data_IF_521221776222
#
_entry.id   IF_521221776222
#
_cell.length_a   1.000
_cell.length_b   1.000
_cell.length_c   1.000
_cell.angle_alpha   90.00
_cell.angle_beta   90.00
_cell.angle_gamma   90.00
#
_symmetry.space_group_name_H-M   'P 1'
#
loop_
_entity.id
_entity.type
_entity.pdbx_description
1 polymer ?
#
# COMPACT_ATOMS: atom_id res chain seq x y z
N UNK A 1 -47.92 16.10 2.17
CA UNK A 1 -47.46 15.09 2.31
C UNK A 1 -46.65 14.35 1.31
N UNK A 2 -46.80 13.65 -0.08
CA UNK A 2 -46.52 13.54 -1.21
C UNK A 2 -45.02 14.51 -1.78
N UNK A 3 -45.78 15.83 -1.72
CA UNK A 3 -44.82 17.20 -2.08
C UNK A 3 -43.41 16.97 -0.76
N UNK A 4 -43.86 17.04 0.21
CA UNK A 4 -42.76 16.95 1.30
C UNK A 4 -42.04 15.92 1.89
N UNK A 5 -42.35 14.47 1.25
CA UNK A 5 -41.10 13.64 1.59
C UNK A 5 -40.19 13.67 0.11
N UNK A 6 -40.91 14.44 -0.98
CA UNK A 6 -39.87 14.52 -2.27
C UNK A 6 -39.08 15.52 -1.69
N UNK A 7 -39.67 16.57 -1.22
CA UNK A 7 -38.39 17.80 -0.83
C UNK A 7 -37.51 17.55 0.33
N UNK A 8 -37.74 16.66 1.53
CA UNK A 8 -37.22 15.90 2.41
C UNK A 8 -36.24 14.88 1.34
N UNK A 9 -36.43 14.18 0.61
CA UNK A 9 -35.50 12.86 -0.11
C UNK A 9 -34.95 14.00 -0.85
N UNK A 10 -34.79 15.14 -1.87
CA UNK A 10 -33.99 15.76 -2.28
C UNK A 10 -33.12 16.90 -1.54
N UNK A 11 -33.39 17.10 -0.36
CA UNK A 11 -32.38 17.21 0.76
C UNK A 11 -31.77 16.58 1.37
N UNK A 12 -31.31 15.46 1.21
CA UNK A 12 -31.30 13.70 1.71
C UNK A 12 -30.00 13.78 0.66
N UNK A 13 -30.52 13.87 -0.88
CA UNK A 13 -29.53 13.69 -1.72
C UNK A 13 -28.36 14.71 -2.29
N UNK A 14 -28.96 16.34 -1.60
CA UNK A 14 -28.14 16.89 -1.53
C UNK A 14 -26.87 17.02 -0.46
N UNK A 15 -26.96 16.47 1.11
CA UNK A 15 -26.11 16.39 1.99
C UNK A 15 -25.62 15.20 1.96
N UNK A 16 -25.78 13.84 1.11
CA UNK A 16 -25.15 12.98 0.79
C UNK A 16 -24.28 12.93 -0.49
N UNK A 17 -24.10 14.43 -1.39
CA UNK A 17 -23.81 14.70 -2.23
C UNK A 17 -22.36 15.51 -1.64
N UNK A 18 -22.55 16.28 -0.63
CA UNK A 18 -21.69 17.18 0.04
C UNK A 18 -20.96 15.90 1.26
N UNK A 19 -21.45 14.99 1.48
CA UNK A 19 -20.73 14.33 2.79
C UNK A 19 -19.74 13.30 1.75
N UNK A 20 -19.65 12.63 0.48
CA UNK A 20 -18.91 12.81 -0.34
C UNK A 20 -18.26 13.28 -1.04
N UNK A 21 -18.52 14.77 -0.93
CA UNK A 21 -17.17 15.46 -1.60
C UNK A 21 -16.58 15.80 -0.08
N UNK A 22 -17.07 16.14 0.91
CA UNK A 22 -16.09 16.53 2.13
C UNK A 22 -15.48 14.91 2.50
N UNK A 23 -16.01 14.17 2.24
CA UNK A 23 -15.31 12.58 2.07
C UNK A 23 -13.62 12.72 1.33
N UNK A 24 -14.18 13.43 0.01
CA UNK A 24 -12.75 13.07 -0.99
C UNK A 24 -11.61 14.28 -0.10
N UNK A 25 -12.39 15.29 0.08
CA UNK A 25 -11.39 16.72 0.08
C UNK A 25 -10.42 16.09 1.45
N UNK A 26 -11.22 15.39 2.37
CA UNK A 26 -10.45 14.68 4.12
C UNK A 26 -9.40 13.81 3.51
N UNK A 27 -9.85 12.82 2.37
CA UNK A 27 -8.78 11.99 2.01
C UNK A 27 -7.84 12.20 1.25
N UNK A 28 -7.89 13.27 0.29
CA UNK A 28 -6.71 14.08 -0.28
C UNK A 28 -6.12 14.64 0.86
N UNK A 29 -5.92 14.78 1.79
CA UNK A 29 -5.51 16.11 3.14
C UNK A 29 -5.08 15.29 3.82
N UNK A 30 -5.38 13.98 3.93
CA UNK A 30 -4.99 12.82 4.90
C UNK A 30 -3.48 12.35 4.19
N UNK A 31 -3.86 12.20 2.64
CA UNK A 31 -3.07 11.81 1.46
C UNK A 31 -1.83 12.84 1.64
N UNK A 32 -2.11 13.97 1.84
CA UNK A 32 -0.79 15.01 1.73
C UNK A 32 -0.26 15.10 3.39
N UNK A 33 -0.68 14.62 4.30
CA UNK A 33 -0.36 14.92 5.78
C UNK A 33 0.47 13.54 5.54
N UNK A 34 0.50 12.64 5.10
CA UNK A 34 1.48 11.21 4.80
C UNK A 34 2.55 11.50 3.75
N UNK A 35 2.50 11.58 2.99
CA UNK A 35 3.36 12.47 2.21
C UNK A 35 4.45 13.32 2.61
N UNK A 36 4.08 14.56 3.51
CA UNK A 36 4.73 15.61 4.37
C UNK A 36 5.25 14.60 5.16
N UNK A 37 4.83 13.64 5.82
CA UNK A 37 5.27 12.97 7.70
C UNK A 37 6.61 11.46 6.71
N UNK A 38 6.32 11.28 5.52
CA UNK A 38 7.13 10.47 5.17
C UNK A 38 8.57 10.28 5.58
N UNK A 39 9.16 9.97 6.04
CA UNK A 39 10.50 9.82 6.47
C UNK A 39 11.57 9.21 4.59
N UNK A 40 10.92 8.17 5.06
CA UNK A 40 11.45 7.57 3.35
C UNK A 40 11.49 8.39 2.05
N UNK A 41 10.19 8.89 1.97
CA UNK A 41 9.83 9.92 1.15
C UNK A 41 10.68 11.18 0.94
N UNK A 42 11.21 11.53 2.43
CA UNK A 42 11.92 13.47 2.62
C UNK A 42 13.61 12.35 2.58
N UNK A 43 14.19 11.70 3.07
CA UNK A 43 15.16 11.26 3.48
C UNK A 43 15.56 9.86 2.85
N UNK A 44 15.02 9.35 1.75
CA UNK A 44 15.58 8.26 1.12
C UNK A 44 15.62 8.25 -0.13
N UNK A 45 16.80 8.53 -1.39
CA UNK A 45 16.48 8.25 -2.54
C UNK A 45 16.02 7.17 -3.15
N UNK A 46 15.20 7.99 -4.20
CA UNK A 46 14.68 6.58 -4.77
C UNK A 46 14.91 5.89 -5.76
N UNK A 47 16.96 5.70 -5.65
CA UNK A 47 17.41 4.43 -5.68
C UNK A 47 17.51 3.71 -5.10
N UNK A 48 18.13 4.33 -3.58
CA UNK A 48 18.40 3.19 -2.48
C UNK A 48 16.81 2.36 -2.64
N UNK A 49 16.07 3.20 -2.54
CA UNK A 49 14.65 2.54 -2.33
C UNK A 49 14.53 1.09 -3.19
N UNK A 50 14.83 2.13 -4.68
CA UNK A 50 14.90 0.55 -5.51
C UNK A 50 15.81 -0.38 -5.63
N UNK A 51 17.60 -0.27 -4.79
CA UNK A 51 17.92 -0.84 -4.90
C UNK A 51 17.48 -2.19 -3.43
N UNK A 52 16.84 -1.46 -2.23
CA UNK A 52 16.20 -2.38 -1.51
C UNK A 52 15.08 -3.36 -2.01
N UNK A 53 14.32 -2.83 -3.05
CA UNK A 53 13.22 -3.58 -3.76
C UNK A 53 14.32 -4.67 -4.15
N UNK A 54 14.79 -4.54 -4.98
CA UNK A 54 15.48 -5.28 -5.63
C UNK A 54 15.82 -6.32 -4.92
N UNK A 55 16.54 -5.92 -3.92
CA UNK A 55 17.33 -7.30 -3.23
C UNK A 55 16.24 -8.04 -2.36
N UNK A 56 14.80 -7.38 -1.85
CA UNK A 56 14.12 -7.87 -1.10
C UNK A 56 13.16 -8.78 -1.82
N UNK A 57 13.09 -8.40 -3.92
CA UNK A 57 12.39 -9.63 -4.58
C UNK A 57 13.15 -10.68 -5.17
N UNK A 58 14.85 -10.57 -4.78
CA UNK A 58 15.58 -11.67 -5.40
C UNK A 58 15.76 -11.81 -4.83
N UNK A 59 15.88 -11.80 -2.91
CA UNK A 59 16.26 -12.82 -1.60
C UNK A 59 14.62 -13.52 -1.49
N UNK A 60 13.63 -13.37 -1.75
CA UNK A 60 12.24 -13.76 -2.01
C UNK A 60 12.45 -14.90 -2.83
N UNK A 61 13.65 -14.94 -3.98
CA UNK A 61 13.41 -15.56 -5.04
C UNK A 61 14.13 -16.90 -4.99
N UNK A 62 15.21 -16.68 -3.57
CA UNK A 62 16.53 -17.56 -3.92
C UNK A 62 15.84 -18.57 -1.98
N UNK A 63 15.49 -18.27 -1.70
CA UNK A 63 14.75 -18.27 0.05
C UNK A 63 13.70 -19.42 -0.26
N UNK A 64 13.10 -19.54 -1.64
CA UNK A 64 11.87 -20.37 -2.02
C UNK A 64 12.39 -21.82 -1.50
N UNK A 65 13.83 -22.31 -1.38
CA UNK A 65 13.79 -23.17 -1.46
C UNK A 65 14.61 -24.18 0.00
N UNK A 66 15.01 -23.01 1.27
CA UNK A 66 15.73 -23.01 2.36
C UNK A 66 15.11 -22.21 3.96
N UNK A 67 14.40 -23.21 4.45
CA UNK A 67 14.31 -22.99 5.93
C UNK A 67 13.86 -21.80 6.40
N UNK A 68 12.09 -21.62 6.27
CA UNK A 68 11.48 -20.74 7.38
C UNK A 68 11.56 -20.86 8.77
N UNK A 69 13.02 -20.89 9.42
CA UNK A 69 12.75 -21.26 11.26
C UNK A 69 14.07 -20.06 11.74
N UNK A 70 14.61 -19.26 11.09
CA UNK A 70 15.60 -18.71 12.42
C UNK A 70 14.97 -17.08 12.48
N UNK A 71 14.05 -16.79 11.54
CA UNK A 71 13.94 -14.89 11.93
C UNK A 71 12.38 -15.80 12.88
N UNK A 72 12.13 -16.30 13.60
CA UNK A 72 10.65 -16.81 14.01
C UNK A 72 10.40 -16.47 15.58
N UNK A 73 12.08 -16.88 16.46
CA UNK A 73 12.34 -16.82 17.61
C UNK A 73 12.29 -15.67 18.22
N UNK A 74 12.27 -14.56 17.97
CA UNK A 74 12.56 -12.84 18.69
C UNK A 74 11.19 -12.11 18.65
N UNK A 75 9.91 -12.44 18.68
CA UNK A 75 8.62 -11.26 18.58
C UNK A 75 7.82 -12.13 19.39
N UNK A 76 7.31 -11.36 20.47
CA UNK A 76 6.84 -12.09 21.60
C UNK A 76 5.51 -11.84 21.10
N UNK A 77 4.73 -11.05 20.21
CA UNK A 77 3.26 -11.39 19.86
C UNK A 77 2.74 -12.01 19.06
N UNK A 78 1.34 -12.62 19.24
CA UNK A 78 0.83 -13.21 17.73
C UNK A 78 -0.18 -11.97 16.82
N UNK A 79 1.05 -11.59 16.01
CA UNK A 79 0.44 -10.56 14.69
C UNK A 79 0.37 -11.70 13.99
N UNK A 80 -0.35 -11.93 13.36
CA UNK A 80 -1.27 -12.72 12.12
C UNK A 80 -0.53 -11.72 10.97
N UNK A 81 0.97 -12.10 10.75
CA UNK A 81 1.59 -11.44 10.08
C UNK A 81 0.86 -12.04 8.82
N UNK A 82 0.49 -11.38 8.11
CA UNK A 82 0.37 -12.07 6.25
C UNK A 82 1.07 -12.51 6.17
N UNK A 83 1.06 -13.83 5.47
CA UNK A 83 2.41 -14.75 4.95
C UNK A 83 2.89 -13.85 3.58
N UNK A 84 3.64 -12.95 3.57
CA UNK A 84 4.99 -12.44 3.09
C UNK A 84 6.26 -13.48 2.65
N UNK A 85 6.19 -14.36 3.27
CA UNK A 85 7.56 -15.60 3.71
C UNK A 85 6.92 -16.77 2.48
N UNK A 86 5.77 -16.71 1.93
CA UNK A 86 5.14 -17.45 0.94
C UNK A 86 4.95 -16.97 -0.79
N UNK A 87 5.18 -15.66 -0.69
CA UNK A 87 4.80 -14.73 -1.72
C UNK A 87 5.55 -14.98 -2.42
N UNK A 88 5.94 -15.42 -3.72
CA UNK A 88 7.05 -15.54 -5.24
C UNK A 88 6.31 -14.17 -5.45
N UNK A 89 5.51 -13.90 -6.82
CA UNK A 89 6.01 -13.07 -8.04
C UNK A 89 4.87 -11.82 -7.19
N UNK A 90 4.10 -12.24 -6.18
CA UNK A 90 3.57 -10.62 -5.64
C UNK A 90 4.19 -9.63 -4.91
N UNK A 91 5.48 -10.00 -3.93
CA UNK A 91 6.24 -8.91 -3.50
C UNK A 91 6.46 -7.74 -3.83
N UNK A 92 6.58 -7.32 -5.48
CA UNK A 92 6.09 -6.26 -6.13
C UNK A 92 4.82 -5.77 -5.50
N UNK A 93 3.90 -6.12 -6.09
CA UNK A 93 2.55 -5.89 -5.41
C UNK A 93 2.42 -5.09 -4.02
N UNK A 94 2.26 -6.08 -2.94
CA UNK A 94 3.15 -5.88 -1.61
C UNK A 94 3.43 -4.31 -1.51
N UNK A 95 4.94 -4.12 -1.91
CA UNK A 95 5.60 -3.13 -2.00
C UNK A 95 4.66 -1.68 -2.13
N UNK A 96 4.20 -2.10 -3.42
CA UNK A 96 3.24 -1.05 -3.90
C UNK A 96 2.14 -0.52 -3.35
N UNK A 97 1.89 -1.56 -2.08
CA UNK A 97 0.14 -1.40 -1.56
C UNK A 97 0.95 -0.40 0.05
N UNK A 98 1.40 -0.54 -0.15
CA UNK A 98 2.43 0.68 1.36
C UNK A 98 1.88 2.04 1.68
N UNK A 99 2.41 2.81 0.12
CA UNK A 99 2.31 4.22 0.12
C UNK A 99 2.55 4.83 -1.96
N UNK A 100 2.16 5.65 -2.01
CA UNK A 100 1.61 6.11 -3.70
C UNK A 100 3.50 6.79 -3.84
N UNK A 101 4.38 6.80 -3.13
CA UNK A 101 5.64 7.29 -3.70
C UNK A 101 6.27 6.08 -3.96
N UNK A 102 6.38 4.11 -2.57
CA UNK A 102 6.63 3.26 -3.22
C UNK A 102 6.27 2.64 -4.04
N UNK A 103 4.93 2.90 -5.02
CA UNK A 103 4.41 2.58 -5.62
C UNK A 103 5.11 2.93 -7.18
N UNK A 104 5.36 4.40 -6.79
CA UNK A 104 6.12 4.99 -8.16
C UNK A 104 7.56 4.40 -8.26
N UNK A 105 8.15 4.21 -6.97
CA UNK A 105 9.24 3.65 -6.95
C UNK A 105 9.47 2.09 -7.94
N UNK A 106 8.61 1.26 -7.06
CA UNK A 106 8.45 -0.28 -7.54
C UNK A 106 7.81 -0.18 -8.84
N UNK A 107 6.84 0.62 -10.02
CA UNK A 107 6.77 0.82 -11.07
C UNK A 107 8.15 0.98 -11.68
N UNK A 108 8.76 2.22 -11.56
CA UNK A 108 9.76 2.51 -12.52
C UNK A 108 11.14 2.19 -11.99
N UNK A 109 11.07 0.47 -11.52
CA UNK A 109 12.24 -0.35 -11.90
C UNK A 109 11.64 -1.75 -11.99
N UNK A 110 11.97 -1.89 -13.32
CA UNK A 110 11.65 -2.89 -14.07
C UNK A 110 12.39 -4.21 -13.43
N UNK A 111 13.42 -4.42 -12.91
CA UNK A 111 14.13 -5.41 -12.48
C UNK A 111 13.51 -6.00 -11.18
N UNK A 112 12.16 -5.24 -10.31
CA UNK A 112 11.79 -6.06 -9.39
C UNK A 112 10.20 -6.83 -10.34
N UNK A 113 10.16 -6.74 -11.31
CA UNK A 113 9.24 -7.35 -12.10
C UNK A 113 9.50 -8.17 -13.30
N UNK A 114 10.83 -9.05 -12.93
CA UNK A 114 11.58 -9.94 -14.20
C UNK A 114 10.94 -11.20 -13.84
N UNK A 115 10.42 -11.60 -12.77
CA UNK A 115 9.95 -12.55 -12.79
C UNK A 115 8.65 -12.95 -12.18
N UNK A 116 7.74 -12.65 -13.14
CA UNK A 116 5.84 -12.65 -12.86
C UNK A 116 5.78 -14.33 -13.32
N UNK A 117 5.73 -15.49 -12.27
CA UNK A 117 5.32 -16.47 -12.93
C UNK A 117 3.76 -16.67 -12.91
N UNK A 118 3.24 -16.54 -14.17
CA UNK A 118 1.52 -16.61 -14.79
C UNK A 118 1.20 -17.87 -14.15
#
# INVERSE_FOLDING_TARGET
TQDEITLVQDRICVLESKIASLNEERAQLLRRCNELRSPVKKYLPPEVLSNIFQFACSDALTKSHANTNVLMQTLPYDIDLPNWKSNGPYLPVVLGSVCSFWRQVVQSTPQVWTIIKL
#
